data_IF_141638701030
#
_entry.id   IF_141638701030
#
_cell.length_a   1.000
_cell.length_b   1.000
_cell.length_c   1.000
_cell.angle_alpha   90.00
_cell.angle_beta   90.00
_cell.angle_gamma   90.00
#
_symmetry.space_group_name_H-M   'P 1'
#
loop_
_entity.id
_entity.type
_entity.pdbx_description
1 polymer ?
#
# COMPACT_ATOMS: atom_id res chain seq x y z
N UNK A 1 -20.02 -31.43 -5.71
CA UNK A 1 -18.58 -31.05 -6.50
C UNK A 1 -18.47 -29.88 -5.41
N UNK A 2 -17.95 -30.20 -4.01
CA UNK A 2 -17.39 -29.37 -3.39
C UNK A 2 -17.27 -28.37 -4.02
N UNK A 3 -17.37 -27.68 -4.04
CA UNK A 3 -16.88 -25.85 -4.12
C UNK A 3 -15.45 -25.45 -2.95
N UNK A 4 -14.46 -26.07 -3.74
CA UNK A 4 -13.18 -25.56 -2.89
C UNK A 4 -13.25 -24.20 -3.45
N UNK A 5 -13.67 -22.95 -2.96
CA UNK A 5 -13.09 -21.73 -2.68
C UNK A 5 -11.51 -21.54 -2.54
N UNK A 6 -11.35 -20.73 -3.06
CA UNK A 6 -9.59 -20.32 -3.09
C UNK A 6 -9.47 -19.78 -1.92
N UNK A 7 -8.62 -19.69 -1.25
CA UNK A 7 -8.42 -18.61 0.54
C UNK A 7 -8.37 -17.52 -0.51
N UNK A 8 -8.85 -16.58 0.00
CA UNK A 8 -8.64 -14.37 -0.45
C UNK A 8 -7.39 -14.35 0.05
N UNK A 9 -6.51 -14.67 -1.02
CA UNK A 9 -5.51 -13.73 -0.42
C UNK A 9 -5.70 -12.36 -0.36
N UNK A 10 -5.89 -12.10 1.14
CA UNK A 10 -5.77 -10.75 1.56
C UNK A 10 -6.50 -10.86 3.23
N UNK A 11 -5.27 -10.93 4.30
CA UNK A 11 -5.58 -11.42 5.25
C UNK A 11 -6.59 -9.34 5.80
N UNK A 12 -7.52 -9.75 5.81
CA UNK A 12 -8.93 -8.45 6.42
C UNK A 12 -8.11 -8.64 7.99
N UNK A 13 -7.65 -7.88 8.23
CA UNK A 13 -7.22 -7.24 9.62
C UNK A 13 -8.94 -6.81 10.29
N UNK A 14 -9.27 -7.57 11.02
CA UNK A 14 -10.59 -7.99 11.71
C UNK A 14 -11.34 -6.56 12.01
N UNK A 15 -10.72 -5.42 12.11
CA UNK A 15 -11.21 -4.32 12.02
C UNK A 15 -10.78 -3.44 11.41
N UNK A 16 -11.22 -3.51 9.81
CA UNK A 16 -11.04 -2.27 9.47
C UNK A 16 -9.58 -0.88 9.23
N UNK A 17 -8.64 -2.11 9.85
CA UNK A 17 -7.18 -1.36 9.93
C UNK A 17 -6.31 -2.35 9.35
N UNK A 18 -5.36 -1.63 8.54
CA UNK A 18 -4.24 -2.73 7.81
C UNK A 18 -3.60 -3.23 8.96
N UNK A 19 -3.31 -4.91 8.79
CA UNK A 19 -2.05 -5.37 9.49
C UNK A 19 -0.67 -4.72 9.68
N UNK A 20 -0.56 -4.56 11.05
CA UNK A 20 0.97 -4.01 11.25
C UNK A 20 2.06 -4.36 10.42
N UNK A 21 2.25 -5.99 9.94
CA UNK A 21 2.71 -6.44 8.95
C UNK A 21 2.64 -6.21 7.73
N UNK A 22 1.55 -6.20 7.24
CA UNK A 22 1.41 -5.33 5.76
C UNK A 22 1.78 -3.90 5.82
N UNK A 23 1.27 -3.11 6.74
CA UNK A 23 1.60 -1.94 6.77
C UNK A 23 3.38 -1.66 6.46
N UNK A 24 4.28 -2.39 7.38
CA UNK A 24 5.62 -2.07 7.53
C UNK A 24 6.45 -2.82 6.09
N UNK A 25 5.46 -3.72 5.44
CA UNK A 25 6.22 -3.85 4.43
C UNK A 25 5.60 -2.85 3.24
N UNK A 26 4.40 -2.39 2.89
CA UNK A 26 4.13 -1.47 2.48
C UNK A 26 4.94 -0.08 2.35
N UNK A 27 5.22 0.23 3.82
CA UNK A 27 6.49 1.50 4.53
C UNK A 27 7.38 0.56 3.69
N UNK A 28 8.10 0.18 3.62
CA UNK A 28 9.44 -0.44 2.92
C UNK A 28 9.58 0.09 1.63
N UNK A 29 8.97 -0.50 1.14
CA UNK A 29 8.69 -0.63 -0.49
C UNK A 29 8.22 1.03 -1.11
N UNK A 30 7.77 1.92 -0.75
CA UNK A 30 6.76 2.87 -0.42
C UNK A 30 8.68 3.92 -0.66
N UNK A 31 8.72 3.56 0.55
CA UNK A 31 10.29 4.31 0.85
C UNK A 31 11.74 4.55 -0.69
N UNK A 32 11.51 3.15 -0.72
CA UNK A 32 12.56 2.42 -1.56
C UNK A 32 11.73 3.21 -2.91
N UNK A 33 10.93 3.23 -3.18
CA UNK A 33 10.29 3.55 -4.28
C UNK A 33 10.44 5.70 -4.58
N UNK A 34 10.12 6.03 -3.40
CA UNK A 34 10.14 7.30 -3.36
C UNK A 34 11.95 7.74 -3.39
N UNK A 35 12.60 7.00 -2.57
CA UNK A 35 14.27 6.97 -3.00
C UNK A 35 14.36 6.89 -4.77
N UNK A 36 13.91 6.34 -5.61
CA UNK A 36 13.79 5.94 -7.10
C UNK A 36 12.84 6.23 -7.96
N UNK A 37 11.92 5.82 -8.16
CA UNK A 37 11.05 5.78 -8.86
C UNK A 37 10.60 6.93 -9.00
N UNK A 38 9.85 7.43 -7.60
CA UNK A 38 9.57 8.88 -7.47
C UNK A 38 10.08 10.25 -6.54
N UNK A 39 11.67 9.76 -7.37
CA UNK A 39 12.39 10.89 -6.30
C UNK A 39 12.15 12.56 -6.77
N UNK A 40 11.97 12.68 -8.12
CA UNK A 40 11.80 14.03 -8.65
C UNK A 40 10.26 14.15 -8.72
N UNK A 41 8.96 13.21 -8.57
CA UNK A 41 8.03 13.49 -8.41
C UNK A 41 7.03 14.37 -6.85
N UNK A 42 6.53 15.42 -7.47
CA UNK A 42 5.95 15.97 -6.23
C UNK A 42 4.67 15.73 -5.42
N UNK A 43 3.73 15.12 -6.58
CA UNK A 43 2.92 14.35 -6.22
C UNK A 43 2.14 12.75 -7.03
N UNK A 44 2.12 11.98 -6.46
CA UNK A 44 1.90 10.69 -6.77
C UNK A 44 0.68 9.98 -6.24
N UNK A 45 -0.14 9.51 -7.71
CA UNK A 45 -1.54 8.78 -7.65
C UNK A 45 -1.63 7.74 -6.67
N UNK A 46 -2.18 7.67 -5.96
CA UNK A 46 -2.41 6.37 -4.80
C UNK A 46 -2.56 4.84 -6.39
N UNK A 47 -2.75 4.67 -7.27
CA UNK A 47 -3.08 3.68 -7.99
C UNK A 47 -1.69 3.28 -8.56
N UNK A 48 -0.56 4.71 -8.92
CA UNK A 48 0.24 4.30 -9.38
C UNK A 48 1.19 3.78 -7.87
N UNK A 49 1.14 4.55 -7.08
CA UNK A 49 2.07 3.82 -5.67
C UNK A 49 1.48 2.19 -5.85
N UNK A 50 -0.13 2.00 -5.94
CA UNK A 50 -0.28 0.32 -5.82
C UNK A 50 0.40 -0.35 -6.81
N UNK A 51 0.27 0.15 -8.16
CA UNK A 51 0.90 -0.36 -9.68
C UNK A 51 2.25 -0.69 -8.98
N UNK A 52 3.18 -0.12 -8.29
CA UNK A 52 4.61 -0.15 -8.52
C UNK A 52 4.99 -0.41 -6.51
N UNK A 53 3.90 -0.58 -6.26
CA UNK A 53 4.32 -1.21 -4.57
C UNK A 53 4.13 -2.76 -5.11
N UNK A 54 2.93 -3.50 -5.94
CA UNK A 54 2.69 -4.56 -6.35
C UNK A 54 3.92 -5.36 -7.23
N UNK A 55 4.80 -4.12 -7.95
CA UNK A 55 5.51 -5.06 -8.28
C UNK A 55 7.02 -5.51 -7.98
N UNK A 56 6.84 -6.90 -8.45
CA UNK A 56 7.86 -8.09 -7.68
C UNK A 56 6.81 -8.53 -6.96
N UNK A 57 5.93 -8.47 -5.96
CA UNK A 57 5.17 -8.71 -5.39
C UNK A 57 4.42 -10.56 -5.77
N UNK A 58 4.35 -11.19 -4.89
CA UNK A 58 3.32 -12.60 -5.14
C UNK A 58 1.72 -12.30 -5.55
N UNK A 59 0.85 -13.02 -6.29
CA UNK A 59 -0.31 -12.72 -6.64
C UNK A 59 -1.04 -12.88 -4.42
N UNK A 60 -0.49 -13.87 -3.62
CA UNK A 60 -0.82 -13.91 -2.18
C UNK A 60 -0.49 -12.46 -1.54
N UNK A 61 0.29 -11.67 -2.19
CA UNK A 61 0.78 -10.50 -1.11
C UNK A 61 0.36 -9.20 -1.93
N UNK A 62 -0.39 -8.97 -2.84
CA UNK A 62 -0.51 -8.00 -3.51
C UNK A 62 -1.42 -7.25 -2.61
N UNK A 63 -1.19 -5.78 -2.62
CA UNK A 63 -2.32 -4.48 -1.98
C UNK A 63 -3.01 -4.30 -3.08
N UNK A 64 -4.65 -3.81 -2.75
CA UNK A 64 -5.79 -3.74 -3.15
C UNK A 64 -5.57 -1.96 -2.91
N UNK A 65 -6.32 -1.34 -3.48
CA UNK A 65 -6.64 -0.03 -3.06
C UNK A 65 -7.30 0.32 -2.10
N UNK A 66 -7.97 -0.45 -1.44
CA UNK A 66 -8.69 0.04 -0.34
C UNK A 66 -7.81 -0.23 1.35
N UNK A 67 -6.55 -1.26 0.73
CA UNK A 67 -5.45 -1.53 1.92
C UNK A 67 -4.31 -0.36 1.78
N UNK A 68 -4.03 -0.56 0.56
CA UNK A 68 -3.00 0.77 0.19
C UNK A 68 -3.56 2.11 0.79
N UNK A 69 -4.93 2.73 0.67
CA UNK A 69 -5.27 3.62 1.00
C UNK A 69 -5.15 3.35 2.54
N UNK A 70 -5.51 2.61 3.62
CA UNK A 70 -5.59 2.17 4.67
C UNK A 70 -3.82 2.86 4.97
N UNK A 71 -3.08 2.40 4.48
CA UNK A 71 -1.22 2.27 4.44
C UNK A 71 -1.09 3.03 4.59
N UNK A 72 -1.61 4.27 3.59
CA UNK A 72 -1.22 5.50 3.20
C UNK A 72 -1.37 6.63 4.68
N UNK A 73 -2.49 6.45 4.50
CA UNK A 73 -2.78 7.00 6.01
C UNK A 73 -2.30 6.66 7.36
N UNK A 74 -2.42 5.79 7.44
CA UNK A 74 -1.22 5.25 8.54
C UNK A 74 0.32 6.08 8.60
N UNK A 75 0.88 6.05 6.97
CA UNK A 75 1.51 6.93 7.11
C UNK A 75 1.44 8.37 7.66
N UNK A 76 0.35 9.01 6.71
CA UNK A 76 0.42 10.25 6.98
C UNK A 76 0.17 10.55 8.70
N UNK A 77 -0.60 10.20 9.32
CA UNK A 77 -0.66 9.76 10.54
C UNK A 77 0.70 9.75 11.61
N UNK A 78 1.93 9.09 10.88
CA UNK A 78 3.36 9.32 11.25
C UNK A 78 4.29 9.91 10.43
N UNK A 79 3.62 11.04 9.72
CA UNK A 79 3.96 12.06 8.78
C UNK A 79 5.38 11.55 8.48
N UNK A 80 4.84 10.59 8.01
CA UNK A 80 6.68 9.73 6.84
C UNK A 80 6.09 10.30 5.20
N UNK A 81 4.97 10.64 5.13
CA UNK A 81 4.44 10.94 4.28
C UNK A 81 3.52 12.46 4.12
N UNK A 82 2.76 12.59 2.92
CA UNK A 82 1.49 13.79 3.28
C UNK A 82 0.83 12.48 2.09
N UNK A 83 -1.09 12.53 2.88
CA UNK A 83 -1.35 11.75 2.17
C UNK A 83 -3.01 12.54 1.77
N UNK A 84 -3.17 13.34 0.62
CA UNK A 84 -4.56 14.17 0.87
C UNK A 84 -4.93 14.03 -0.49
N UNK A 85 -6.69 13.77 -0.89
CA UNK A 85 -7.29 13.25 -2.10
C UNK A 85 -6.88 12.18 -2.79
N UNK A 86 -6.39 11.58 -2.41
CA UNK A 86 -5.86 10.33 -3.14
C UNK A 86 -4.28 10.33 -4.16
N UNK A 87 -3.88 12.00 -3.58
CA UNK A 87 -2.41 12.04 -3.92
C UNK A 87 -1.22 11.76 -2.78
N UNK A 88 -0.43 11.33 -2.72
CA UNK A 88 0.63 10.96 -1.68
C UNK A 88 1.98 11.97 -2.48
N UNK A 89 2.51 12.78 -1.48
CA UNK A 89 3.11 13.81 -0.97
C UNK A 89 4.35 13.37 -0.69
N UNK A 90 5.40 13.52 -0.87
CA UNK A 90 7.02 13.68 -0.05
C UNK A 90 6.80 14.15 0.69
N UNK A 91 6.88 13.88 1.88
CA UNK A 91 7.68 14.85 3.32
C UNK A 91 9.38 15.75 2.77
#
# INVERSE_FOLDING_TARGET
>A
MDVDEPPAAGGAAGDGKIAPQRLQLFRTRLAGLMATTFQDIEAIELDKVVEQVNHGLTIDTLFGTAEAKEACTAMDEANEIMFSGGLIYPV
#
